data_IF_246073816772
#
_entry.id   IF_246073816772
#
_cell.length_a   1.000
_cell.length_b   1.000
_cell.length_c   1.000
_cell.angle_alpha   90.00
_cell.angle_beta   90.00
_cell.angle_gamma   90.00
#
_symmetry.space_group_name_H-M   'P 1'
#
loop_
_entity.id
_entity.type
_entity.pdbx_description
1 polymer ?
#
# COMPACT_ATOMS: atom_id res chain seq x y z
N UNK A 1 15.65 10.53 7.38
CA UNK A 1 15.94 9.30 6.58
C UNK A 1 15.56 8.14 7.79
N UNK A 2 16.86 8.07 8.89
CA UNK A 2 16.26 6.84 10.00
C UNK A 2 15.15 6.46 10.42
N UNK A 3 14.12 7.47 10.91
CA UNK A 3 13.06 7.48 11.24
C UNK A 3 11.56 6.89 10.25
N UNK A 4 11.77 7.01 8.69
CA UNK A 4 11.21 6.13 7.78
C UNK A 4 11.61 4.44 7.81
N UNK A 5 12.84 4.20 8.13
CA UNK A 5 13.62 3.19 8.36
C UNK A 5 13.20 2.40 9.36
N UNK A 6 13.14 3.33 10.63
CA UNK A 6 12.64 2.47 11.87
C UNK A 6 11.09 1.97 11.55
N UNK A 7 10.29 3.04 11.53
CA UNK A 7 8.92 2.94 11.14
C UNK A 7 8.66 1.28 10.14
N UNK A 8 9.45 1.45 8.93
CA UNK A 8 8.98 0.26 8.10
C UNK A 8 9.75 -1.07 8.68
N UNK A 9 10.41 -1.53 9.35
CA UNK A 9 11.04 -2.16 10.65
C UNK A 9 10.45 -2.34 12.06
N UNK A 10 9.32 -1.52 12.38
CA UNK A 10 8.47 -1.80 13.39
C UNK A 10 7.12 -2.54 12.40
N UNK A 11 6.61 -2.10 11.70
CA UNK A 11 5.75 -2.39 10.34
C UNK A 11 6.25 -4.31 10.07
N UNK A 12 7.34 -4.37 9.51
CA UNK A 12 8.45 -5.41 9.49
C UNK A 12 8.30 -6.75 10.23
N UNK A 13 7.94 -5.93 12.16
CA UNK A 13 8.29 -6.42 12.63
C UNK A 13 6.90 -7.38 13.49
N UNK A 14 5.77 -6.81 12.71
CA UNK A 14 4.08 -6.90 12.90
C UNK A 14 4.24 -8.49 12.18
N UNK A 15 3.48 -9.53 13.48
CA UNK A 15 3.15 -10.72 13.08
C UNK A 15 2.20 -10.94 11.84
N UNK A 16 2.41 -11.93 10.95
CA UNK A 16 1.40 -11.36 9.36
C UNK A 16 1.81 -10.46 8.58
N UNK A 17 3.14 -9.74 8.68
CA UNK A 17 3.33 -8.68 7.29
C UNK A 17 4.87 -9.60 6.84
N UNK A 18 3.85 -9.95 5.79
CA UNK A 18 5.02 -10.71 4.52
C UNK A 18 5.61 -9.74 4.00
N UNK A 19 5.34 -8.43 3.79
CA UNK A 19 5.95 -7.32 2.78
C UNK A 19 5.29 -5.82 3.12
N UNK A 20 6.26 -5.14 2.98
CA UNK A 20 5.88 -3.67 2.78
C UNK A 20 6.78 -3.29 1.08
N UNK A 21 5.53 -2.18 0.50
CA UNK A 21 6.15 -1.38 -0.55
C UNK A 21 5.76 0.42 -0.15
N UNK A 22 6.63 0.83 -0.59
CA UNK A 22 6.71 1.95 -0.85
C UNK A 22 6.45 2.87 -1.99
N UNK A 23 5.28 3.62 -2.24
CA UNK A 23 5.47 3.65 -4.63
C UNK A 23 4.89 5.44 -4.34
N UNK A 24 5.51 5.95 -5.50
CA UNK A 24 5.35 7.42 -5.74
C UNK A 24 3.63 7.77 -6.68
N UNK A 25 3.41 8.90 -6.47
CA UNK A 25 2.47 9.71 -6.74
C UNK A 25 2.27 9.13 -8.62
N UNK A 26 3.63 8.38 -9.39
CA UNK A 26 3.73 8.01 -10.14
C UNK A 26 3.49 6.34 -10.69
N UNK A 27 3.72 5.67 -9.60
CA UNK A 27 3.89 3.92 -9.77
C UNK A 27 4.41 3.44 -9.58
N UNK A 28 5.95 4.50 -9.45
CA UNK A 28 7.06 3.82 -9.11
C UNK A 28 7.72 3.56 -7.83
N UNK A 29 8.03 2.09 -7.81
CA UNK A 29 8.46 1.83 -6.31
C UNK A 29 9.54 2.73 -5.52
N UNK A 30 9.43 2.98 -5.09
CA UNK A 30 10.79 4.05 -3.86
C UNK A 30 11.33 3.06 -2.82
N UNK A 31 10.88 2.11 -2.32
CA UNK A 31 11.70 1.18 -1.14
C UNK A 31 10.58 -0.33 -1.02
N UNK A 32 11.19 -1.28 -1.35
CA UNK A 32 10.42 -2.57 -0.93
C UNK A 32 11.34 -3.48 -0.03
N UNK A 33 10.66 -4.06 0.84
CA UNK A 33 11.09 -5.23 1.27
C UNK A 33 10.86 -6.49 0.54
N UNK A 34 10.13 -6.48 -0.84
CA UNK A 34 10.21 -7.49 -1.43
C UNK A 34 10.90 -7.70 -2.45
N UNK A 35 10.62 -9.16 -3.52
CA UNK A 35 11.51 -9.15 -5.17
C UNK A 35 11.04 -8.31 -6.19
N UNK A 36 11.92 -7.57 -6.65
CA UNK A 36 11.81 -6.32 -7.66
C UNK A 36 10.81 -7.09 -8.83
N UNK A 37 10.47 -8.19 -9.18
CA UNK A 37 9.34 -8.17 -10.34
C UNK A 37 8.07 -8.52 -9.40
N UNK A 38 8.18 -8.90 -8.56
CA UNK A 38 6.73 -8.64 -7.35
C UNK A 38 6.12 -7.67 -6.67
N UNK A 39 7.46 -6.62 -6.48
CA UNK A 39 6.87 -5.19 -6.48
C UNK A 39 6.51 -4.58 -7.37
N UNK A 40 6.75 -4.55 -8.12
CA UNK A 40 6.37 -3.88 -9.51
C UNK A 40 5.64 -4.27 -9.98
N UNK A 41 4.99 -5.38 -10.26
CA UNK A 41 3.68 -5.89 -10.44
C UNK A 41 2.63 -5.34 -9.10
N UNK A 42 2.73 -5.48 -7.85
CA UNK A 42 1.73 -5.21 -6.72
C UNK A 42 1.66 -3.20 -7.15
N UNK A 43 2.65 -2.34 -7.09
CA UNK A 43 2.82 -1.07 -7.42
C UNK A 43 2.00 -0.62 -8.54
N UNK A 44 2.06 -1.33 -9.57
CA UNK A 44 1.30 -0.91 -10.94
C UNK A 44 -0.08 -1.46 -10.63
N UNK A 45 -0.33 -2.43 -10.39
CA UNK A 45 -2.08 -2.63 -10.03
C UNK A 45 -2.52 -2.05 -8.95
N UNK A 46 -2.05 -2.13 -7.93
CA UNK A 46 -2.27 -1.32 -6.72
C UNK A 46 -2.51 0.40 -6.88
N UNK A 47 -1.51 1.24 -7.67
CA UNK A 47 -1.75 2.34 -8.59
C UNK A 47 -3.09 2.48 -8.87
N UNK A 48 -3.06 2.15 -10.11
CA UNK A 48 -4.35 1.74 -10.86
C UNK A 48 -5.62 1.69 -10.42
N UNK A 49 -5.76 0.64 -9.22
CA UNK A 49 -6.48 0.88 -8.54
C UNK A 49 -7.28 1.97 -7.23
N UNK A 50 -6.37 2.47 -6.17
CA UNK A 50 -6.02 3.16 -5.75
C UNK A 50 -7.18 4.56 -6.34
N UNK A 51 -6.40 4.69 -7.70
CA UNK A 51 -7.03 5.82 -8.87
C UNK A 51 -8.36 5.88 -8.88
N UNK A 52 -8.51 4.93 -9.12
CA UNK A 52 -10.33 4.56 -9.41
C UNK A 52 -11.21 4.59 -8.05
N UNK A 53 -10.73 4.19 -6.87
CA UNK A 53 -11.28 4.25 -5.88
C UNK A 53 -11.37 5.48 -5.05
N UNK A 54 -10.36 6.19 -5.53
CA UNK A 54 -10.73 7.40 -5.14
C UNK A 54 -11.37 7.95 -5.67
N UNK A 55 -11.47 8.57 -6.75
CA UNK A 55 -12.40 8.87 -8.28
C UNK A 55 -13.87 8.63 -7.72
N UNK A 56 -13.99 7.13 -7.29
CA UNK A 56 -15.05 6.75 -7.04
C UNK A 56 -15.71 7.08 -5.67
N UNK A 57 -15.00 7.76 -4.19
CA UNK A 57 -15.26 8.37 -3.60
C UNK A 57 -15.42 9.51 -3.86
N UNK A 58 -15.19 10.21 -4.48
CA UNK A 58 -15.22 11.67 -4.50
C UNK A 58 -16.61 11.95 -5.29
N UNK A 59 -17.06 11.11 -6.24
CA UNK A 59 -18.19 10.70 -7.28
C UNK A 59 -19.29 10.69 -6.14
N UNK A 60 -19.50 9.83 -4.84
CA UNK A 60 -20.07 9.43 -4.11
C UNK A 60 -20.49 10.80 -3.21
N UNK A 61 -19.27 11.48 -2.79
CA UNK A 61 -19.42 12.94 -1.94
C UNK A 61 -18.26 13.61 -2.30
N UNK A 62 -18.14 14.46 -2.97
CA UNK A 62 -17.12 15.36 -3.39
C UNK A 62 -15.99 15.72 -2.02
N UNK A 63 -16.48 16.16 -0.63
CA UNK A 63 -16.10 16.73 0.37
C UNK A 63 -15.28 15.39 0.89
N UNK A 64 -15.25 14.00 0.44
CA UNK A 64 -14.45 12.93 1.53
C UNK A 64 -13.42 12.52 0.47
N UNK A 65 -11.91 12.53 0.83
CA UNK A 65 -11.07 11.54 0.42
C UNK A 65 -10.71 9.97 0.60
N UNK A 66 -9.83 9.26 -0.13
CA UNK A 66 -9.73 8.18 0.14
C UNK A 66 -8.39 7.99 1.25
N UNK A 67 -9.00 7.85 2.36
CA UNK A 67 -7.56 7.76 3.62
C UNK A 67 -7.01 6.61 3.52
N UNK A 68 -7.51 5.51 3.69
CA UNK A 68 -6.99 3.75 3.69
C UNK A 68 -8.15 2.70 2.97
N UNK A 69 -7.38 1.90 2.93
CA UNK A 69 -7.82 0.87 1.77
C UNK A 69 -7.34 -0.40 2.13
N UNK A 70 -8.43 -1.18 2.33
CA UNK A 70 -8.34 -2.43 3.13
C UNK A 70 -9.16 -3.82 1.97
N UNK A 71 -7.80 -4.50 1.37
CA UNK A 71 -8.62 -5.76 0.55
C UNK A 71 -8.08 -6.44 1.11
N UNK A 72 -9.08 -7.97 1.89
CA UNK A 72 -9.16 -8.97 2.35
C UNK A 72 -9.09 -10.06 1.47
N UNK A 73 -8.38 -11.21 1.00
CA UNK A 73 -8.23 -12.36 0.25
C UNK A 73 -8.12 -13.88 0.99
N UNK A 74 -8.73 -14.94 0.68
CA UNK A 74 -8.45 -15.79 1.66
C UNK A 74 -6.88 -16.21 1.04
N UNK A 75 -5.71 -15.77 0.84
CA UNK A 75 -4.59 -16.17 0.81
C UNK A 75 -3.79 -14.73 1.61
N UNK A 76 -4.20 -13.55 0.83
CA UNK A 76 -3.48 -12.22 1.64
C UNK A 76 -4.09 -11.40 1.73
N UNK A 77 -3.52 -10.30 3.02
CA UNK A 77 -4.24 -9.43 3.36
C UNK A 77 -3.81 -7.54 2.74
N UNK A 78 -4.49 -7.16 1.58
CA UNK A 78 -3.51 -6.13 1.10
C UNK A 78 -3.97 -4.79 1.94
N UNK A 79 -3.22 -3.96 3.03
CA UNK A 79 -3.58 -2.65 3.16
C UNK A 79 -3.24 -1.21 2.52
N UNK A 80 -3.24 -0.20 2.35
CA UNK A 80 -3.02 0.98 1.40
C UNK A 80 -3.20 1.78 2.32
N UNK A 81 -2.20 2.70 2.08
CA UNK A 81 -2.58 4.07 3.17
C UNK A 81 -1.86 5.25 1.70
N UNK A 82 -3.11 6.01 1.17
CA UNK A 82 -2.44 7.32 0.11
C UNK A 82 -2.51 8.15 1.08
N UNK A 83 -0.86 8.80 1.27
CA UNK A 83 -0.31 10.35 1.17
C UNK A 83 -0.60 11.07 0.14
N UNK A 84 -0.27 12.50 0.71
CA UNK A 84 0.14 13.32 -0.40
C UNK A 84 1.21 12.73 -1.88
N UNK A 85 2.01 12.14 -1.46
CA UNK A 85 3.31 12.01 -2.15
C UNK A 85 3.70 10.61 -2.23
N UNK A 86 3.15 10.01 -1.68
CA UNK A 86 3.34 8.50 -1.48
C UNK A 86 2.00 7.24 -1.31
N UNK A 87 1.88 6.34 -2.17
CA UNK A 87 1.18 5.10 -1.20
C UNK A 87 2.16 4.19 -0.75
N UNK A 88 1.54 4.14 0.66
CA UNK A 88 2.23 2.75 1.54
C UNK A 88 1.53 1.58 1.26
N UNK A 89 2.07 0.62 1.16
CA UNK A 89 1.56 -0.87 0.30
C UNK A 89 1.54 -2.06 1.34
N UNK A 90 0.93 -2.24 2.52
CA UNK A 90 1.32 -3.68 3.23
C UNK A 90 0.63 -4.74 2.41
N UNK A 91 1.34 -6.08 2.69
CA UNK A 91 0.89 -7.56 2.74
C UNK A 91 0.75 -8.06 3.63
N UNK A 92 -0.08 -8.65 4.20
CA UNK A 92 -0.54 -9.24 5.42
C UNK A 92 -0.42 -10.29 4.74
N UNK A 93 -0.35 -11.82 5.84
CA UNK A 93 -0.86 -12.96 5.86
C UNK A 93 -2.80 -12.89 6.61
N UNK A 94 -3.58 -13.35 6.29
CA UNK A 94 -5.01 -12.90 6.34
C UNK A 94 -5.28 -13.98 7.88
N UNK A 95 -4.56 -14.97 8.02
CA UNK A 95 -4.67 -16.35 9.05
C UNK A 95 -3.94 -16.45 10.27
N UNK A 96 -2.68 -15.10 10.30
CA UNK A 96 -1.94 -15.21 11.06
C UNK A 96 -2.37 -14.25 12.31
#
# INVERSE_FOLDING_TARGET
MAEVEETLKRLQSQKGVQGIIVVNTEGIPIKSTMDNPTTTQYANLMHNFILKARSTVREIDPQNDLTFLRIRSKKNEIMVAPDKDYFLIVIQNPTE
#
